data_IF_998591091400
#
_entry.id   IF_998591091400
#
_cell.length_a   1.000
_cell.length_b   1.000
_cell.length_c   1.000
_cell.angle_alpha   90.00
_cell.angle_beta   90.00
_cell.angle_gamma   90.00
#
_symmetry.space_group_name_H-M   'P 1'
#
loop_
_entity.id
_entity.type
_entity.pdbx_description
1 polymer ?
#
# COMPACT_ATOMS: atom_id res chain seq x y z
N UNK A 1 1.28 -12.40 3.20
CA UNK A 1 2.71 -13.22 3.19
C UNK A 1 2.83 -14.25 2.14
N UNK A 2 2.05 -15.14 1.82
CA UNK A 2 2.45 -16.23 1.17
C UNK A 2 2.58 -15.94 -0.51
N UNK A 3 1.90 -15.25 -1.04
CA UNK A 3 2.64 -14.61 -2.49
C UNK A 3 4.01 -14.22 -2.54
N UNK A 4 4.35 -13.07 -1.82
CA UNK A 4 5.43 -12.82 -1.71
C UNK A 4 6.79 -13.57 -1.49
N UNK A 5 6.17 -14.69 -0.84
CA UNK A 5 7.52 -15.87 -0.56
C UNK A 5 7.76 -16.96 -1.50
N UNK A 6 6.92 -16.57 -2.41
CA UNK A 6 6.99 -16.98 -4.35
C UNK A 6 7.05 -16.03 -4.99
N UNK A 7 7.11 -15.08 -4.68
CA UNK A 7 7.88 -13.95 -5.76
C UNK A 7 9.66 -14.24 -5.06
N UNK A 8 10.21 -13.18 -5.72
CA UNK A 8 11.65 -12.72 -5.34
C UNK A 8 10.94 -11.30 -4.75
N UNK A 9 10.54 -10.42 -5.82
CA UNK A 9 10.39 -9.33 -5.13
C UNK A 9 8.70 -8.80 -6.00
N UNK A 10 8.54 -8.06 -5.66
CA UNK A 10 6.24 -7.57 -5.90
C UNK A 10 6.75 -5.99 -5.92
N UNK A 11 6.40 -5.32 -7.37
CA UNK A 11 5.98 -4.22 -7.77
C UNK A 11 4.71 -3.80 -7.55
N UNK A 12 4.16 -3.04 -6.98
CA UNK A 12 2.42 -2.50 -6.80
C UNK A 12 2.24 -1.26 -6.37
N UNK A 13 1.34 -0.71 -6.57
CA UNK A 13 0.83 0.53 -6.18
C UNK A 13 -0.59 0.20 -5.97
N UNK A 14 -1.31 0.87 -5.25
CA UNK A 14 -2.64 0.76 -5.22
C UNK A 14 -3.42 0.05 -6.34
N UNK A 15 -4.55 -0.55 -6.23
CA UNK A 15 -5.06 -1.08 -7.45
C UNK A 15 -6.05 -0.63 -7.83
N UNK A 16 -6.33 0.61 -8.33
CA UNK A 16 -7.28 1.49 -8.58
C UNK A 16 -7.08 1.98 -10.10
N UNK A 17 -8.13 2.94 -10.72
CA UNK A 17 -7.85 3.65 -11.68
C UNK A 17 -6.77 5.00 -11.44
N UNK A 18 -5.90 5.43 -12.24
CA UNK A 18 -5.05 6.44 -11.67
C UNK A 18 -6.02 7.55 -11.46
N UNK A 19 -5.87 8.19 -10.54
CA UNK A 19 -6.96 9.45 -10.39
C UNK A 19 -7.77 9.39 -9.61
N UNK A 20 -8.28 8.15 -9.22
CA UNK A 20 -9.26 7.60 -8.15
C UNK A 20 -8.81 7.75 -6.64
N UNK A 21 -9.65 7.35 -5.97
CA UNK A 21 -9.14 6.79 -4.45
C UNK A 21 -8.81 5.30 -4.79
N UNK A 22 -7.93 5.05 -3.97
CA UNK A 22 -7.55 3.30 -3.57
C UNK A 22 -8.82 2.57 -3.63
N UNK A 23 -8.84 1.18 -4.05
CA UNK A 23 -9.46 0.56 -3.80
C UNK A 23 -8.99 -0.53 -2.52
N UNK A 24 -10.48 -1.09 -1.64
CA UNK A 24 -10.31 -1.35 0.09
C UNK A 24 -11.00 -2.57 -0.17
N UNK A 25 -12.05 -2.93 -1.16
CA UNK A 25 -13.38 -4.19 -1.34
C UNK A 25 -12.55 -4.73 -2.82
N UNK A 26 -11.99 -5.81 -2.60
CA UNK A 26 -11.87 -6.73 -3.90
C UNK A 26 -13.06 -6.63 -4.88
N UNK A 27 -14.13 -6.82 -4.69
CA UNK A 27 -15.30 -6.24 -5.48
C UNK A 27 -15.21 -4.99 -6.47
N UNK A 28 -14.53 -3.98 -5.55
CA UNK A 28 -14.25 -2.81 -6.68
C UNK A 28 -13.29 -2.80 -7.89
N UNK A 29 -12.05 -3.78 -7.40
CA UNK A 29 -11.10 -4.21 -8.39
C UNK A 29 -12.27 -5.31 -9.29
N UNK A 30 -12.94 -5.88 -9.46
CA UNK A 30 -13.86 -7.05 -10.36
C UNK A 30 -14.14 -5.87 -11.10
N UNK A 31 -15.04 -4.78 -10.71
CA UNK A 31 -16.05 -3.74 -11.03
C UNK A 31 -15.22 -3.02 -12.02
N UNK A 32 -14.30 -2.29 -11.34
CA UNK A 32 -13.43 -1.35 -12.30
C UNK A 32 -12.31 -1.45 -12.76
N UNK A 33 -11.78 -2.52 -12.76
CA UNK A 33 -10.75 -2.91 -13.27
C UNK A 33 -11.06 -3.95 -14.40
N UNK A 34 -10.19 -3.67 -15.40
CA UNK A 34 -9.95 -4.72 -16.56
C UNK A 34 -8.66 -5.63 -17.05
N UNK A 35 -8.58 -6.31 -17.78
CA UNK A 35 -7.14 -6.46 -18.35
C UNK A 35 -6.25 -7.16 -17.74
N UNK A 36 -6.60 -7.70 -16.23
CA UNK A 36 -5.59 -8.22 -15.20
C UNK A 36 -6.04 -9.62 -15.52
N UNK A 37 -4.77 -10.44 -15.53
CA UNK A 37 -4.67 -11.89 -15.38
C UNK A 37 -4.90 -12.63 -14.54
N UNK A 38 -4.85 -12.21 -13.09
CA UNK A 38 -5.63 -12.67 -11.86
C UNK A 38 -5.88 -11.44 -11.24
N UNK A 39 -6.82 -11.91 -10.14
CA UNK A 39 -7.45 -10.96 -8.59
C UNK A 39 -7.44 -12.28 -7.85
N UNK A 40 -6.59 -11.60 -6.58
CA UNK A 40 -6.38 -12.15 -5.66
C UNK A 40 -7.86 -12.03 -4.77
N UNK A 41 -8.80 -12.30 -4.17
CA UNK A 41 -9.49 -11.71 -3.28
C UNK A 41 -9.41 -12.41 -1.61
N UNK A 42 -8.89 -11.25 -1.11
CA UNK A 42 -8.29 -11.62 0.33
C UNK A 42 -9.18 -11.06 1.11
N UNK A 43 -10.46 -10.86 0.84
CA UNK A 43 -11.86 -9.70 1.96
C UNK A 43 -10.94 -8.39 1.81
N UNK A 44 -11.66 -7.47 2.79
CA UNK A 44 -11.72 -5.92 2.68
C UNK A 44 -10.82 -5.22 3.38
N UNK A 45 -10.08 -4.93 2.96
CA UNK A 45 -8.72 -4.31 4.27
C UNK A 45 -9.16 -3.19 4.99
N UNK A 46 -9.29 -3.90 6.22
CA UNK A 46 -9.49 -2.72 7.54
C UNK A 46 -8.81 -1.99 7.92
N UNK A 47 -6.97 -1.65 7.48
CA UNK A 47 -6.42 -0.87 7.40
C UNK A 47 -6.41 0.50 7.79
N UNK A 48 -5.55 1.40 8.29
CA UNK A 48 -6.05 2.95 8.43
C UNK A 48 -5.42 3.41 7.19
N UNK A 49 -5.97 3.09 5.74
CA UNK A 49 -5.33 4.26 4.60
C UNK A 49 -3.38 3.30 4.16
N UNK A 50 -3.30 3.91 3.41
CA UNK A 50 -1.71 3.80 3.20
C UNK A 50 -0.83 3.82 3.62
N UNK A 51 0.23 3.47 3.09
CA UNK A 51 1.94 3.30 4.19
C UNK A 51 2.37 4.80 3.88
N UNK A 52 3.09 4.85 5.07
CA UNK A 52 3.67 6.26 5.33
C UNK A 52 5.05 6.06 4.59
N UNK A 53 5.19 6.84 3.68
CA UNK A 53 6.80 6.85 3.07
C UNK A 53 7.57 7.93 3.63
N UNK A 54 8.85 7.44 4.19
CA UNK A 54 10.40 8.16 4.77
C UNK A 54 11.13 8.09 3.84
N UNK A 55 11.61 9.17 3.46
CA UNK A 55 13.07 9.68 3.12
C UNK A 55 14.67 9.52 4.46
N UNK A 56 15.40 8.43 3.83
CA UNK A 56 16.27 8.58 5.05
C UNK A 56 17.54 8.58 4.44
N UNK A 57 18.30 9.77 5.00
CA UNK A 57 19.48 10.31 4.35
C UNK A 57 20.15 11.04 5.44
N UNK A 58 21.84 10.39 5.41
CA UNK A 58 22.66 10.88 6.32
C UNK A 58 22.30 10.98 7.59
N UNK A 59 20.88 9.87 8.17
CA UNK A 59 20.54 8.91 9.41
C UNK A 59 19.46 10.26 10.07
N UNK A 60 18.51 11.25 8.67
CA UNK A 60 17.77 12.14 9.32
C UNK A 60 16.56 11.38 8.77
N UNK A 61 15.57 11.16 9.05
CA UNK A 61 14.01 10.78 8.78
C UNK A 61 13.17 11.84 8.26
N UNK A 62 12.63 12.05 7.04
CA UNK A 62 12.02 12.56 6.73
C UNK A 62 10.60 12.28 6.01
N UNK A 63 9.77 12.46 6.49
CA UNK A 63 8.03 12.36 5.84
C UNK A 63 8.26 12.48 4.84
N UNK A 64 7.84 11.64 3.70
CA UNK A 64 7.30 12.04 2.00
C UNK A 64 6.26 12.31 2.06
N UNK A 65 5.42 11.20 2.46
CA UNK A 65 3.69 10.89 2.67
C UNK A 65 3.43 10.26 3.88
N UNK A 66 2.17 10.78 4.77
CA UNK A 66 1.70 10.75 5.85
C UNK A 66 0.49 9.19 5.62
N UNK A 67 0.80 8.30 6.41
CA UNK A 67 -0.10 7.41 5.45
C UNK A 67 -0.43 6.57 7.28
N UNK A 68 -0.56 5.33 7.22
CA UNK A 68 -1.47 4.25 8.49
C UNK A 68 -0.36 4.56 9.65
N UNK A 69 0.75 5.21 9.38
CA UNK A 69 1.98 4.95 10.73
C UNK A 69 1.79 6.74 11.18
N UNK A 70 1.68 7.06 12.04
CA UNK A 70 1.97 8.34 12.28
C UNK A 70 3.27 8.73 12.33
N UNK A 71 3.81 10.53 12.81
CA UNK A 71 4.63 11.03 12.13
C UNK A 71 5.40 11.07 13.97
N UNK A 72 5.04 10.72 15.31
CA UNK A 72 5.25 10.79 16.55
C UNK A 72 5.80 9.12 16.65
N UNK A 73 4.87 8.39 16.13
CA UNK A 73 5.36 7.08 16.21
C UNK A 73 6.83 6.65 15.65
N UNK A 74 7.11 7.50 14.53
CA UNK A 74 8.12 7.17 13.75
C UNK A 74 9.09 7.79 14.39
N UNK A 75 9.13 8.95 15.13
CA UNK A 75 10.02 10.12 15.58
C UNK A 75 10.11 9.62 17.34
N UNK A 76 9.51 8.27 17.93
CA UNK A 76 9.78 7.83 18.91
C UNK A 76 10.88 6.43 18.82
N UNK A 77 11.73 6.25 17.10
CA UNK A 77 12.59 5.50 17.44
C UNK A 77 13.92 5.45 17.30
N UNK A 78 13.99 6.97 17.01
CA UNK A 78 14.95 7.37 16.87
C UNK A 78 15.53 8.35 17.95
#
# INVERSE_FOLDING_TARGET
MALLKECKLLVGTSANISGTAPFNDPKECDKNLSGYDLLIDGGIISSQGESTIVEIENNDVKILRSGSISEEMIKELN
#
